data_IF_107243753778
#
_entry.id   IF_107243753778
#
_cell.length_a   1.000
_cell.length_b   1.000
_cell.length_c   1.000
_cell.angle_alpha   90.00
_cell.angle_beta   90.00
_cell.angle_gamma   90.00
#
_symmetry.space_group_name_H-M   'P 1'
#
loop_
_entity.id
_entity.type
_entity.pdbx_description
1 polymer ?
#
# COMPACT_ATOMS: atom_id res chain seq x y z
N UNK A 1 -12.48 -11.19 18.70
CA UNK A 1 -11.78 -10.34 18.17
C UNK A 1 -13.27 -9.83 17.53
N UNK A 2 -12.87 -8.67 17.88
CA UNK A 2 -13.77 -7.38 17.03
C UNK A 2 -13.84 -7.22 15.79
N UNK A 3 -12.06 -7.26 15.45
CA UNK A 3 -11.91 -7.21 13.96
C UNK A 3 -11.56 -8.56 13.21
N UNK A 4 -12.40 -9.70 13.43
CA UNK A 4 -11.83 -10.59 12.91
C UNK A 4 -11.34 -10.54 11.05
N UNK A 5 -10.60 -11.52 10.92
CA UNK A 5 -10.23 -11.56 9.03
C UNK A 5 -11.38 -12.69 8.44
N UNK A 6 -11.50 -11.73 7.16
CA UNK A 6 -12.72 -12.27 6.13
C UNK A 6 -11.94 -12.05 4.63
N UNK A 7 -11.60 -13.02 4.50
CA UNK A 7 -11.34 -13.50 2.84
C UNK A 7 -12.23 -12.36 2.28
N UNK A 8 -11.73 -11.40 0.65
CA UNK A 8 -12.14 -10.88 -0.18
C UNK A 8 -13.65 -11.88 -0.74
N UNK A 9 -14.69 -11.19 -0.64
CA UNK A 9 -15.84 -11.62 -1.78
C UNK A 9 -15.60 -11.20 -3.06
N UNK A 10 -16.25 -11.74 -4.22
CA UNK A 10 -16.02 -11.91 -5.45
C UNK A 10 -16.43 -10.48 -5.67
N UNK A 11 -17.29 -9.69 -5.39
CA UNK A 11 -17.66 -8.45 -5.82
C UNK A 11 -16.98 -7.31 -5.13
N UNK A 12 -16.34 -7.23 -4.15
CA UNK A 12 -15.08 -6.78 -2.76
C UNK A 12 -14.37 -6.10 -3.80
N UNK A 13 -14.43 -4.84 -3.55
CA UNK A 13 -13.45 -3.63 -4.23
C UNK A 13 -12.16 -3.51 -3.50
N UNK A 14 -10.46 -4.39 -3.90
CA UNK A 14 -9.79 -3.47 -3.67
C UNK A 14 -8.54 -2.62 -4.30
N UNK A 15 -7.55 -2.62 -3.81
CA UNK A 15 -7.04 -1.37 -4.20
C UNK A 15 -5.42 -2.09 -4.34
N UNK A 16 -4.12 -1.46 -4.92
CA UNK A 16 -3.09 -2.01 -4.88
C UNK A 16 -2.21 -1.78 -3.58
N UNK A 17 -2.77 -1.12 -2.91
CA UNK A 17 -2.41 -0.63 -1.23
C UNK A 17 -2.98 -1.74 -0.42
N UNK A 18 -1.91 -2.98 0.48
CA UNK A 18 -1.95 -3.73 1.11
C UNK A 18 -2.71 -3.34 2.99
N UNK A 19 -2.37 -2.07 2.87
CA UNK A 19 -2.74 -1.23 3.82
C UNK A 19 -4.40 -1.36 4.38
N UNK A 20 -4.83 -0.91 2.96
CA UNK A 20 -6.13 -0.63 2.87
C UNK A 20 -6.73 -1.34 2.84
N UNK A 21 -6.71 -3.04 2.07
CA UNK A 21 -7.12 -4.09 1.99
C UNK A 21 -7.19 -5.17 3.15
N UNK A 22 -6.25 -5.07 3.93
CA UNK A 22 -6.12 -5.70 5.00
C UNK A 22 -6.88 -4.64 6.08
N UNK A 23 -7.45 -3.57 6.09
CA UNK A 23 -8.17 -3.04 6.83
C UNK A 23 -9.96 -3.09 6.49
N UNK A 24 -9.79 -3.36 5.29
CA UNK A 24 -11.19 -3.77 4.59
C UNK A 24 -11.76 -5.65 5.07
N UNK A 25 -10.52 -6.29 5.03
CA UNK A 25 -10.25 -7.33 5.26
C UNK A 25 -10.75 -7.82 6.81
N UNK A 26 -10.29 -6.70 7.60
CA UNK A 26 -10.63 -6.46 9.03
C UNK A 26 -12.19 -5.89 9.46
N UNK A 27 -12.63 -5.60 8.20
CA UNK A 27 -13.85 -4.85 8.75
C UNK A 27 -13.28 -3.50 9.71
N UNK A 28 -12.64 -3.06 9.44
CA UNK A 28 -12.05 -1.19 10.05
C UNK A 28 -12.75 -0.47 8.78
N UNK A 29 -12.98 -0.98 7.57
CA UNK A 29 -13.43 -0.53 6.36
C UNK A 29 -14.57 -1.30 5.92
N UNK A 30 -15.50 -0.61 4.88
CA UNK A 30 -16.32 -1.17 4.45
C UNK A 30 -15.98 -2.30 4.09
N UNK A 31 -16.41 -3.84 4.42
CA UNK A 31 -15.38 -5.18 3.68
C UNK A 31 -15.86 -5.42 2.19
N UNK A 32 -16.97 -4.57 1.84
CA UNK A 32 -16.88 -4.11 0.08
C UNK A 32 -15.87 -3.45 -0.41
N UNK A 33 -15.36 -3.04 0.14
CA UNK A 33 -14.03 -1.74 -0.34
C UNK A 33 -15.21 -0.42 -0.88
N UNK A 34 -16.36 -0.40 -0.54
CA UNK A 34 -16.51 0.60 -1.67
C UNK A 34 -17.55 1.48 -0.60
N UNK A 35 -17.77 2.67 -0.76
CA UNK A 35 -18.52 4.08 -0.49
C UNK A 35 -17.84 4.58 0.50
N UNK A 36 -16.09 4.41 0.54
CA UNK A 36 -15.89 4.98 1.97
C UNK A 36 -15.23 6.81 1.55
N UNK A 37 -16.06 7.51 3.13
CA UNK A 37 -15.66 8.26 3.34
C UNK A 37 -14.28 8.95 3.60
N UNK A 38 -13.94 10.38 3.78
CA UNK A 38 -12.45 10.49 4.32
C UNK A 38 -12.38 10.14 5.54
N UNK A 39 -13.62 10.70 6.57
CA UNK A 39 -13.93 9.96 7.58
C UNK A 39 -13.93 8.60 8.31
N UNK A 40 -14.22 7.87 7.41
CA UNK A 40 -13.63 6.21 7.49
C UNK A 40 -12.38 5.97 7.40
N UNK A 41 -12.11 6.44 6.56
CA UNK A 41 -10.89 6.58 5.79
C UNK A 41 -9.82 6.32 6.90
N UNK A 42 -10.00 7.84 7.57
CA UNK A 42 -8.76 8.75 8.53
C UNK A 42 -9.31 7.62 10.01
N UNK A 43 -10.55 7.09 10.51
CA UNK A 43 -10.42 6.44 11.59
C UNK A 43 -10.26 4.67 11.42
N UNK A 44 -10.05 4.08 10.35
CA UNK A 44 -9.59 3.08 10.04
C UNK A 44 -7.99 2.98 9.93
N UNK A 45 -7.44 4.19 9.66
CA UNK A 45 -6.35 4.09 9.66
C UNK A 45 -5.43 4.13 11.19
N UNK A 46 -6.30 4.85 11.63
CA UNK A 46 -6.40 5.27 13.39
C UNK A 46 -6.45 3.76 14.31
N UNK A 47 -7.42 3.52 13.67
CA UNK A 47 -7.88 2.13 14.75
C UNK A 47 -7.22 0.92 14.05
N UNK A 48 -6.65 1.10 12.94
CA UNK A 48 -5.98 -0.46 12.76
C UNK A 48 -4.53 -0.31 12.84
N UNK A 49 -3.90 0.84 12.26
CA UNK A 49 -2.63 1.32 12.15
C UNK A 49 -2.10 1.71 13.24
N UNK A 50 -2.69 2.12 14.18
CA UNK A 50 -2.12 3.44 14.84
C UNK A 50 -1.96 4.78 14.74
N UNK A 51 -2.12 5.38 13.37
CA UNK A 51 -1.56 6.14 13.15
C UNK A 51 -1.76 7.39 13.83
N UNK A 52 -1.37 8.40 14.05
CA UNK A 52 -1.73 9.70 14.69
C UNK A 52 -2.47 10.32 13.45
N UNK A 53 -4.12 11.10 14.25
CA UNK A 53 -4.49 11.98 13.25
C UNK A 53 -3.71 12.53 12.21
N UNK A 54 -2.86 13.33 12.26
CA UNK A 54 -2.31 14.41 11.81
C UNK A 54 -1.60 13.37 9.97
N UNK A 55 -1.23 12.24 10.35
CA UNK A 55 -0.69 11.52 9.43
C UNK A 55 -1.61 10.97 8.75
N UNK A 56 -3.21 10.16 9.19
CA UNK A 56 -4.06 9.92 8.81
C UNK A 56 -5.05 10.66 7.96
N UNK A 57 -4.59 11.74 8.30
CA UNK A 57 -5.70 12.97 7.77
C UNK A 57 -4.58 13.30 6.21
N UNK A 58 -3.48 13.59 6.33
CA UNK A 58 -2.57 13.80 5.27
C UNK A 58 -3.11 12.37 4.11
N UNK A 59 -2.57 11.52 4.82
CA UNK A 59 -2.78 10.61 3.80
C UNK A 59 -4.41 10.03 3.08
N UNK A 60 -5.36 10.45 3.98
CA UNK A 60 -6.46 10.27 3.09
C UNK A 60 -6.95 11.95 2.36
N UNK A 61 -6.45 12.96 2.97
CA UNK A 61 -7.05 13.75 1.68
C UNK A 61 -6.23 13.82 0.40
N UNK A 62 -4.76 13.68 0.61
CA UNK A 62 -3.76 13.70 -0.32
C UNK A 62 -4.30 12.45 -1.37
N UNK A 63 -4.55 11.49 -1.05
CA UNK A 63 -5.11 10.19 -1.47
C UNK A 63 -6.70 10.62 -2.23
N UNK A 64 -7.29 11.36 -2.14
CA UNK A 64 -8.69 11.90 -2.42
C UNK A 64 -8.69 13.17 -3.98
N UNK A 65 -7.61 13.95 -3.36
CA UNK A 65 -6.93 15.09 -4.35
C UNK A 65 -6.14 14.70 -5.58
N UNK A 66 -5.47 13.30 -5.20
CA UNK A 66 -4.55 13.00 -6.17
C UNK A 66 -5.48 12.44 -6.91
N UNK A 67 -6.57 11.16 -6.50
CA UNK A 67 -7.50 10.69 -7.33
C UNK A 67 -8.80 11.49 -7.86
N UNK A 68 -8.80 12.85 -7.65
CA UNK A 68 -9.53 14.04 -7.90
C UNK A 68 -11.03 14.08 -7.30
N UNK A 69 -11.09 12.52 -6.40
CA UNK A 69 -12.30 12.37 -5.77
C UNK A 69 -12.69 13.27 -4.67
N UNK A 70 -13.80 13.59 -4.50
CA UNK A 70 -13.78 14.45 -3.18
C UNK A 70 -15.13 13.76 -2.35
N UNK A 71 -15.60 13.22 -2.63
CA UNK A 71 -17.39 12.79 -1.60
C UNK A 71 -16.95 11.28 -0.71
N UNK A 72 -16.83 10.29 -1.87
CA UNK A 72 -16.51 8.84 -1.32
C UNK A 72 -15.43 8.39 -2.37
N UNK A 73 -14.84 7.09 -2.47
CA UNK A 73 -13.89 6.11 -2.83
C UNK A 73 -14.24 5.13 -2.75
N UNK A 74 -14.32 3.76 -4.06
CA UNK A 74 -13.97 2.61 -3.84
C UNK A 74 -12.31 2.43 -4.16
N UNK A 75 -11.95 1.29 -3.08
CA UNK A 75 -10.35 0.24 -3.00
C UNK A 75 -9.97 0.51 -4.68
N UNK A 76 -11.10 0.10 -5.72
CA UNK A 76 -10.31 -0.02 -6.78
C UNK A 76 -9.91 1.09 -7.35
N UNK A 77 -10.50 2.44 -6.94
CA UNK A 77 -10.60 4.11 -7.74
C UNK A 77 -8.61 4.24 -7.71
N UNK A 78 -8.15 3.48 -6.22
CA UNK A 78 -6.56 3.60 -6.17
C UNK A 78 -5.77 3.08 -6.86
N UNK A 79 -6.13 1.97 -8.23
CA UNK A 79 -5.75 1.64 -8.43
C UNK A 79 -5.54 2.43 -10.39
N UNK A 80 -6.28 3.63 -10.11
CA UNK A 80 -6.14 4.42 -11.34
C UNK A 80 -4.14 5.59 -11.60
N UNK A 81 -3.67 4.53 -12.54
CA UNK A 81 -2.94 5.15 -13.18
C UNK A 81 -2.44 6.23 -12.80
N UNK A 82 -1.39 6.78 -12.39
CA UNK A 82 -0.87 8.49 -12.52
C UNK A 82 -1.10 8.93 -11.17
N UNK A 83 -1.88 8.56 -10.44
CA UNK A 83 -2.79 9.59 -9.40
C UNK A 83 -2.25 9.21 -8.24
N UNK A 84 -2.14 8.08 -7.33
CA UNK A 84 -1.42 7.52 -5.74
C UNK A 84 -0.72 6.13 -6.59
N UNK A 85 -1.61 5.43 -7.39
CA UNK A 85 -0.79 4.07 -8.01
C UNK A 85 -0.08 4.94 -9.06
N UNK A 86 1.19 3.87 -8.88
CA UNK A 86 2.58 4.33 -9.68
C UNK A 86 3.44 3.20 -10.30
N UNK A 87 4.12 3.11 -11.38
CA UNK A 87 4.90 2.05 -11.79
C UNK A 87 6.23 1.90 -10.51
N UNK A 88 6.84 0.46 -11.13
CA UNK A 88 8.03 0.44 -9.88
C UNK A 88 7.36 0.06 -8.47
N UNK A 89 6.52 -0.75 -8.44
CA UNK A 89 5.73 -1.08 -6.95
C UNK A 89 6.46 -2.40 -7.11
N UNK A 90 6.86 -2.31 -5.45
CA UNK A 90 7.52 -3.09 -4.93
C UNK A 90 7.15 -4.92 -5.57
N UNK A 91 5.52 -5.29 -5.29
CA UNK A 91 4.90 -6.34 -5.86
C UNK A 91 3.97 -6.68 -6.53
N UNK A 92 3.61 -5.88 -6.97
CA UNK A 92 2.72 -5.42 -8.23
C UNK A 92 3.49 -5.38 -9.58
N UNK A 93 2.83 -5.69 -10.61
CA UNK A 93 3.02 -5.25 -12.10
C UNK A 93 3.15 -3.98 -12.05
N UNK A 94 3.85 -3.35 -13.34
CA UNK A 94 3.91 -2.05 -13.78
C UNK A 94 2.07 -1.92 -14.67
N UNK A 95 1.46 -0.69 -14.64
CA UNK A 95 0.75 -0.55 -16.02
C UNK A 95 0.58 -0.63 -16.92
N UNK A 96 0.16 -1.70 -17.82
CA UNK A 96 0.54 -1.92 -18.88
C UNK A 96 0.02 0.00 -19.84
N UNK A 97 0.72 0.06 -21.31
CA UNK A 97 0.82 0.95 -21.81
C UNK A 97 -1.43 0.65 -22.73
N UNK A 98 -1.79 2.22 -21.93
CA UNK A 98 -3.18 2.02 -22.63
C UNK A 98 -4.14 1.66 -21.40
N UNK A 99 -3.80 1.37 -20.35
CA UNK A 99 -4.64 0.94 -19.51
C UNK A 99 -5.02 2.01 -18.55
N UNK A 100 -6.09 2.49 -17.89
CA UNK A 100 -6.45 3.55 -16.78
C UNK A 100 -6.49 2.85 -15.53
N UNK A 101 -5.98 1.69 -15.23
CA UNK A 101 -6.10 1.05 -13.89
C UNK A 101 -4.89 0.03 -13.86
N UNK A 102 -4.13 0.15 -12.97
CA UNK A 102 -2.81 -0.84 -12.47
C UNK A 102 -3.70 -2.35 -12.43
N UNK A 103 -3.00 -3.25 -12.24
CA UNK A 103 -3.38 -4.73 -11.75
C UNK A 103 -3.10 -4.21 -10.10
N UNK A 104 -3.67 -5.19 -9.40
CA UNK A 104 -3.89 -5.06 -7.72
C UNK A 104 -3.73 -6.29 -7.29
N UNK A 105 -2.96 -7.40 -8.40
CA UNK A 105 -2.33 -8.79 -7.57
C UNK A 105 -0.94 -9.04 -7.30
N UNK A 106 -0.94 -9.37 -6.37
CA UNK A 106 0.74 -9.78 -5.54
C UNK A 106 1.48 -10.72 -6.99
N UNK A 107 2.35 -10.13 -7.39
CA UNK A 107 3.54 -11.14 -8.09
C UNK A 107 4.56 -12.06 -6.84
N UNK A 108 4.42 -13.21 -6.84
CA UNK A 108 5.08 -14.03 -5.96
C UNK A 108 6.72 -14.28 -6.51
N UNK A 109 7.03 -13.61 -7.40
CA UNK A 109 7.89 -13.25 -8.25
C UNK A 109 8.69 -11.92 -7.77
N UNK A 110 8.09 -11.00 -7.50
CA UNK A 110 8.22 -9.81 -7.14
C UNK A 110 8.46 -9.75 -5.19
N UNK A 111 7.73 -10.89 -4.62
CA UNK A 111 7.75 -10.61 -3.05
C UNK A 111 9.60 -11.67 -3.04
N UNK A 112 9.35 -12.66 -3.60
CA UNK A 112 10.59 -13.18 -3.61
C UNK A 112 12.18 -12.39 -3.57
N UNK A 113 11.80 -11.49 -4.44
CA UNK A 113 12.74 -10.41 -5.22
C UNK A 113 13.08 -9.51 -3.75
N UNK A 114 11.85 -8.92 -2.94
CA UNK A 114 11.68 -8.48 -1.97
C UNK A 114 12.19 -8.72 -0.97
N UNK A 115 11.75 -10.38 -0.77
CA UNK A 115 12.63 -11.12 0.60
C UNK A 115 14.26 -11.25 0.47
N UNK A 116 14.62 -11.04 -1.14
CA UNK A 116 16.01 -11.56 -1.22
C UNK A 116 17.13 -10.15 -1.39
N UNK A 117 16.35 -9.22 -1.12
CA UNK A 117 16.64 -7.80 -0.57
C UNK A 117 17.44 -7.36 0.71
N UNK A 118 16.81 -8.46 1.48
CA UNK A 118 16.94 -8.22 2.92
C UNK A 118 18.54 -9.12 3.28
N UNK A 119 18.95 -8.42 3.87
CA UNK A 119 21.14 -8.45 4.32
C UNK A 119 20.60 -9.68 4.89
N UNK A 120 20.03 -9.76 6.05
CA UNK A 120 20.13 -10.83 7.20
C UNK A 120 19.07 -12.18 6.87
N UNK A 121 18.19 -12.05 5.96
CA UNK A 121 17.45 -13.00 5.66
C UNK A 121 16.06 -13.02 6.42
N UNK A 122 16.15 -12.50 7.26
CA UNK A 122 14.90 -11.96 8.35
C UNK A 122 13.92 -11.04 8.38
N UNK A 123 14.47 -9.78 8.27
CA UNK A 123 14.22 -8.27 8.68
C UNK A 123 14.38 -7.75 7.25
N UNK A 124 13.28 -6.70 7.25
CA UNK A 124 13.41 -5.66 5.92
C UNK A 124 14.39 -4.17 6.74
N UNK A 125 15.46 -3.60 6.71
CA UNK A 125 15.49 -2.33 6.93
C UNK A 125 15.77 -1.73 6.22
N UNK A 126 15.94 -0.18 6.47
CA UNK A 126 15.89 1.33 5.58
C UNK A 126 16.87 0.75 4.40
N UNK A 127 17.67 0.27 5.06
CA UNK A 127 18.94 0.36 3.83
C UNK A 127 18.43 -0.65 2.24
N UNK A 128 17.60 -2.10 2.92
CA UNK A 128 17.30 -2.74 2.23
C UNK A 128 15.96 -2.57 1.51
N UNK A 129 15.19 -1.83 2.27
CA UNK A 129 13.94 -1.07 1.22
C UNK A 129 14.44 -0.35 0.44
N UNK A 130 15.51 1.11 0.61
CA UNK A 130 15.78 1.62 -0.33
C UNK A 130 16.52 0.52 -1.30
N UNK A 131 17.36 -0.37 -1.38
CA UNK A 131 18.09 -1.29 -2.41
C UNK A 131 16.98 -1.74 -3.32
N UNK A 132 15.89 -2.57 -2.65
CA UNK A 132 14.70 -3.05 -3.57
C UNK A 132 13.98 -2.02 -4.46
N UNK A 133 14.16 -0.32 -3.46
CA UNK A 133 13.64 0.82 -4.43
C UNK A 133 14.40 0.78 -5.93
N UNK A 134 15.76 0.78 -5.26
CA UNK A 134 16.47 0.99 -6.51
C UNK A 134 16.54 -0.38 -7.58
N UNK A 135 16.21 -1.42 -7.55
CA UNK A 135 16.54 -2.20 -8.31
C UNK A 135 15.03 -2.07 -9.15
N UNK A 136 14.09 -2.00 -8.27
CA UNK A 136 12.59 -1.82 -9.29
C UNK A 136 12.35 -0.97 -10.06
N UNK A 137 12.71 0.69 -9.77
CA UNK A 137 12.90 2.16 -10.16
C UNK A 137 14.11 1.36 -11.86
N UNK A 138 15.06 0.74 -11.55
CA UNK A 138 15.66 0.37 -12.69
C UNK A 138 15.47 -0.63 -13.64
N UNK A 139 14.03 -1.36 -12.93
CA UNK A 139 13.36 -2.22 -13.80
C UNK A 139 12.11 -1.54 -14.84
N UNK A 140 12.01 -0.73 -13.78
CA UNK A 140 10.64 0.14 -14.76
C UNK A 140 10.60 1.33 -15.58
N UNK A 141 9.85 1.43 -16.20
CA UNK A 141 10.15 2.79 -17.10
C UNK A 141 9.14 3.92 -16.07
N UNK A 142 8.59 5.19 -16.74
CA UNK A 142 8.01 6.07 -16.53
C UNK A 142 7.99 6.35 -15.16
N UNK A 143 8.85 6.67 -14.08
CA UNK A 143 8.84 7.16 -12.55
C UNK A 143 8.72 8.56 -12.89
N UNK A 144 8.37 9.63 -12.04
CA UNK A 144 8.33 10.91 -11.86
C UNK A 144 8.99 11.14 -10.43
N UNK A 145 9.08 11.89 -10.33
CA UNK A 145 9.31 12.92 -9.08
C UNK A 145 9.06 12.56 -8.21
N UNK A 146 7.48 13.21 -8.55
CA UNK A 146 6.46 13.14 -7.04
C UNK A 146 5.97 11.23 -6.98
N UNK A 147 5.78 10.82 -7.69
CA UNK A 147 5.26 9.04 -7.68
C UNK A 147 6.67 8.71 -7.02
N UNK A 148 8.31 8.63 -7.32
CA UNK A 148 8.97 8.61 -6.33
C UNK A 148 8.75 8.94 -4.96
N UNK A 149 8.67 9.94 -4.59
CA UNK A 149 8.25 10.37 -3.45
C UNK A 149 7.29 9.66 -2.21
N UNK A 150 6.10 9.23 -3.18
CA UNK A 150 5.09 8.66 -2.56
C UNK A 150 5.96 7.40 -2.56
N UNK A 151 6.67 6.69 -3.66
CA UNK A 151 6.95 5.13 -3.16
C UNK A 151 7.40 5.08 -2.44
N UNK A 152 8.67 5.86 -2.01
CA UNK A 152 9.31 6.13 -0.67
C UNK A 152 8.80 6.18 0.49
N UNK A 153 7.61 6.83 0.41
CA UNK A 153 6.55 7.38 1.73
C UNK A 153 6.17 5.66 2.21
N UNK A 154 5.62 5.06 0.86
CA UNK A 154 4.45 3.89 1.30
C UNK A 154 6.01 2.89 1.93
N UNK A 155 6.90 2.84 2.11
CA UNK A 155 8.37 1.98 2.68
C UNK A 155 8.21 2.91 4.22
N UNK A 156 8.42 4.28 4.39
CA UNK A 156 8.71 5.22 5.30
C UNK A 156 7.41 4.39 6.48
N UNK A 157 5.98 4.13 5.75
CA UNK A 157 4.89 3.46 6.56
C UNK A 157 5.24 2.22 7.18
N UNK A 158 5.12 1.27 6.12
CA UNK A 158 5.95 -0.17 6.98
C UNK A 158 7.06 -0.13 8.09
N UNK A 159 7.87 0.49 7.85
CA UNK A 159 8.99 0.24 8.75
C UNK A 159 8.56 1.18 9.70
N UNK A 160 7.54 2.37 10.05
CA UNK A 160 6.98 2.92 11.18
C UNK A 160 6.35 1.80 11.46
N UNK A 161 5.21 1.21 11.00
CA UNK A 161 4.06 0.44 11.31
C UNK A 161 4.72 -0.67 11.94
N UNK A 162 5.47 -1.55 11.55
CA UNK A 162 5.90 -2.66 11.37
C UNK A 162 7.53 -3.25 12.39
N UNK A 163 7.97 -1.93 12.03
CA UNK A 163 9.57 -1.73 12.48
C UNK A 163 9.48 -2.07 13.75
N UNK A 164 8.86 -1.28 14.50
CA UNK A 164 9.04 -1.39 16.08
C UNK A 164 10.20 -0.19 16.49
N UNK A 165 10.95 -0.66 17.67
CA UNK A 165 11.95 0.50 17.84
C UNK A 165 12.92 0.52 17.28
N UNK A 166 13.05 -1.00 16.73
CA UNK A 166 14.56 -0.76 15.54
C UNK A 166 14.46 -0.72 13.87
N UNK A 167 13.44 -0.34 14.48
CA UNK A 167 12.76 -0.12 12.38
C UNK A 167 13.28 -1.38 11.43
N UNK A 168 13.05 -2.26 12.00
CA UNK A 168 13.29 -3.62 11.29
C UNK A 168 12.04 -4.69 10.96
N UNK A 169 11.58 -4.31 9.77
CA UNK A 169 10.29 -5.09 9.91
C UNK A 169 10.62 -6.84 9.32
N UNK A 170 10.40 -7.63 10.23
CA UNK A 170 10.20 -9.52 9.97
C UNK A 170 9.30 -9.57 8.74
N UNK A 171 10.24 -10.11 7.69
CA UNK A 171 9.76 -10.49 6.76
C UNK A 171 8.90 -12.01 6.77
N UNK A 172 8.63 -12.53 7.77
CA UNK A 172 7.30 -13.32 8.05
C UNK A 172 6.01 -11.94 8.37
N UNK A 173 6.13 -11.23 8.32
CA UNK A 173 4.94 -10.37 8.81
C UNK A 173 4.82 -9.25 7.38
N UNK A 174 5.82 -9.05 6.72
CA UNK A 174 5.66 -8.41 5.03
C UNK A 174 5.00 -9.90 4.52
N UNK A 175 5.24 -11.14 4.74
CA UNK A 175 4.52 -12.35 4.23
C UNK A 175 2.99 -12.51 4.22
N UNK A 176 2.67 -12.38 5.32
CA UNK A 176 1.73 -12.51 5.94
C UNK A 176 0.32 -11.12 5.82
N UNK A 177 0.93 -9.89 5.58
CA UNK A 177 0.64 -8.63 5.40
C UNK A 177 0.23 -8.57 4.27
#
# INVERSE_FOLDING_TARGET
EDHPFVPRGQDDSRSPCPALNTLANHGYLPRSGRNIRPRVLIKALQEGYNLTYPLAAFLTYGGFILLGQFAEVSLQDFCRHGRVEHNASLIHEDTKPGDEYAPNVTQPQYMKALEADSADGEHLTAFDVAKARVRREAESKDMDALHAEVARGEMALVLGIFGGAEEKVPLQTVRHW
#
